data_IF_920219444078
#
_entry.id   IF_920219444078
#
_cell.length_a   1.000
_cell.length_b   1.000
_cell.length_c   1.000
_cell.angle_alpha   90.00
_cell.angle_beta   90.00
_cell.angle_gamma   90.00
#
_symmetry.space_group_name_H-M   'P 1'
#
loop_
_entity.id
_entity.type
_entity.pdbx_description
1 polymer ?
#
# COMPACT_ATOMS: atom_id res chain seq x y z
N UNK A 1 -4.27 -18.99 9.59
CA UNK A 1 -4.92 -17.86 8.88
C UNK A 1 -5.09 -16.79 9.56
N UNK A 2 -5.96 -17.22 10.40
CA UNK A 2 -6.26 -15.51 10.76
C UNK A 2 -5.10 -15.02 12.27
N UNK A 3 -4.49 -16.15 12.62
CA UNK A 3 -2.95 -15.76 14.02
C UNK A 3 -2.05 -15.21 12.87
N UNK A 4 -1.84 -15.64 11.61
CA UNK A 4 -0.52 -14.92 11.11
C UNK A 4 -0.98 -13.74 10.59
N UNK A 5 -2.09 -13.23 9.85
CA UNK A 5 -2.64 -12.13 10.02
C UNK A 5 -2.72 -10.81 11.11
N UNK A 6 -3.17 -11.67 12.24
CA UNK A 6 -2.96 -11.13 13.50
C UNK A 6 -1.00 -10.52 14.14
N UNK A 7 -0.61 -11.89 13.98
CA UNK A 7 0.71 -11.81 14.24
C UNK A 7 1.36 -10.44 13.51
N UNK A 8 1.37 -10.60 11.95
CA UNK A 8 1.87 -9.71 10.96
C UNK A 8 1.68 -8.42 11.31
N UNK A 9 0.12 -7.70 11.70
CA UNK A 9 -0.87 -6.38 11.81
C UNK A 9 0.38 -6.23 13.65
N UNK A 10 0.26 -6.76 14.28
CA UNK A 10 1.14 -6.72 15.26
C UNK A 10 2.42 -6.53 15.68
N UNK A 11 3.27 -6.92 14.56
CA UNK A 11 4.51 -6.68 14.56
C UNK A 11 4.48 -5.09 13.70
N UNK A 12 4.30 -5.31 12.59
CA UNK A 12 4.18 -3.82 12.01
C UNK A 12 3.41 -2.73 12.66
N UNK A 13 2.35 -2.83 13.01
CA UNK A 13 2.07 -1.96 14.56
C UNK A 13 3.24 -1.46 15.44
N UNK A 14 3.74 -2.59 16.09
CA UNK A 14 5.08 -2.16 17.09
C UNK A 14 6.07 -1.63 16.42
N UNK A 15 6.39 -1.91 15.23
CA UNK A 15 7.40 -0.99 13.96
C UNK A 15 6.87 0.81 14.06
N UNK A 16 5.62 0.40 13.28
CA UNK A 16 5.06 2.18 13.19
C UNK A 16 5.33 2.66 14.92
N UNK A 17 4.87 2.09 15.60
CA UNK A 17 4.84 3.03 17.06
C UNK A 17 6.43 3.24 16.98
N UNK A 18 7.35 2.99 16.99
CA UNK A 18 8.62 3.12 16.82
C UNK A 18 9.35 4.43 16.27
N UNK A 19 8.28 4.38 15.39
CA UNK A 19 8.74 5.36 14.09
C UNK A 19 7.39 6.27 13.71
N UNK A 20 6.88 6.58 14.59
CA UNK A 20 5.70 7.48 14.36
C UNK A 20 5.76 8.64 14.46
N UNK A 21 6.92 8.98 15.50
CA UNK A 21 7.39 10.98 15.40
C UNK A 21 8.36 11.27 14.18
N UNK A 22 8.53 10.18 13.78
CA UNK A 22 9.58 10.37 12.43
C UNK A 22 8.71 11.29 10.96
N UNK A 23 9.16 12.72 11.47
CA UNK A 23 8.95 13.63 10.47
C UNK A 23 9.32 13.26 8.74
N UNK A 24 10.45 13.06 8.98
CA UNK A 24 11.29 12.32 7.53
C UNK A 24 10.34 11.43 6.76
N UNK A 25 9.45 10.73 8.01
CA UNK A 25 9.01 9.65 6.78
C UNK A 25 7.54 10.27 6.26
N UNK A 26 7.20 9.34 4.88
CA UNK A 26 6.02 10.38 4.64
C UNK A 26 4.65 10.47 5.14
N UNK A 27 3.42 11.03 4.63
CA UNK A 27 2.56 11.08 5.15
C UNK A 27 1.25 9.99 5.42
N UNK A 28 1.84 9.36 4.10
CA UNK A 28 0.85 7.87 3.65
C UNK A 28 1.69 6.86 4.80
N UNK A 29 2.54 6.57 4.85
CA UNK A 29 3.44 6.03 5.51
C UNK A 29 2.69 6.20 6.96
N UNK A 30 2.75 7.16 7.64
CA UNK A 30 2.21 7.25 9.16
C UNK A 30 0.47 7.16 8.70
N UNK A 31 -0.35 7.47 7.85
CA UNK A 31 -1.32 6.90 7.69
C UNK A 31 -1.93 5.42 7.57
N UNK A 32 -1.08 5.21 6.50
CA UNK A 32 -0.72 3.44 7.02
C UNK A 32 -0.73 2.86 8.20
N UNK A 33 -0.02 2.89 8.90
CA UNK A 33 0.68 2.67 10.09
C UNK A 33 -0.83 3.22 11.25
N UNK A 34 -1.05 4.09 11.41
CA UNK A 34 -2.30 4.23 11.64
C UNK A 34 -3.47 3.54 11.89
N UNK A 35 -4.25 2.90 10.94
CA UNK A 35 -4.71 2.32 10.13
C UNK A 35 -4.66 0.53 10.22
N UNK A 36 -3.46 0.16 10.59
CA UNK A 36 -3.46 -1.35 11.23
C UNK A 36 -4.07 -1.69 12.32
N UNK A 37 -4.62 -1.08 13.04
CA UNK A 37 -4.98 -1.67 14.28
C UNK A 37 -6.77 -1.65 13.86
N UNK A 38 -7.07 -0.89 12.88
CA UNK A 38 -8.67 -0.61 12.11
C UNK A 38 -8.49 -2.15 11.10
N UNK A 39 -7.71 -2.60 10.53
CA UNK A 39 -7.34 -3.85 10.14
C UNK A 39 -7.14 -5.08 10.71
N UNK A 40 -6.88 -4.87 12.02
CA UNK A 40 -6.53 -6.21 12.76
C UNK A 40 -7.40 -6.07 13.86
N UNK A 41 -9.06 -4.87 14.42
CA UNK A 41 -9.94 -4.95 15.13
C UNK A 41 -10.98 -6.07 13.58
N UNK A 42 -10.90 -5.64 12.56
CA UNK A 42 -11.34 -6.45 11.30
C UNK A 42 -11.48 -7.90 11.25
N UNK A 43 -10.06 -8.25 11.22
CA UNK A 43 -9.58 -9.53 11.46
C UNK A 43 -10.10 -10.52 12.17
N UNK A 44 -10.26 -9.37 13.72
CA UNK A 44 -10.89 -10.40 15.08
C UNK A 44 -12.27 -10.63 14.95
N UNK A 45 -13.39 -9.51 14.41
CA UNK A 45 -14.45 -9.34 13.54
C UNK A 45 -14.44 -10.86 13.53
N UNK A 46 -13.77 -10.92 11.81
CA UNK A 46 -14.01 -12.06 11.25
C UNK A 46 -13.77 -13.18 11.87
N UNK A 47 -12.77 -13.50 12.73
CA UNK A 47 -12.37 -14.54 13.18
C UNK A 47 -13.56 -15.45 14.47
N UNK A 48 -14.43 -13.74 14.94
CA UNK A 48 -15.19 -14.35 16.14
C UNK A 48 -16.34 -14.70 15.30
N UNK A 49 -16.76 -14.91 14.41
CA UNK A 49 -18.33 -15.10 13.55
C UNK A 49 -18.09 -17.09 13.32
N UNK A 50 -18.85 -17.61 14.18
CA UNK A 50 -19.59 -18.81 13.68
C UNK A 50 -19.91 -19.07 12.55
N UNK A 51 -19.14 -20.02 11.75
CA UNK A 51 -19.89 -20.51 10.40
C UNK A 51 -18.67 -20.53 9.60
N UNK A 52 -19.39 -21.69 9.21
CA UNK A 52 -18.08 -22.17 7.50
C UNK A 52 -17.90 -20.94 6.72
N UNK A 53 -16.79 -20.43 6.07
CA UNK A 53 -16.16 -19.55 5.47
C UNK A 53 -16.41 -19.91 3.79
N UNK A 54 -17.23 -18.79 3.26
CA UNK A 54 -16.83 -19.26 1.70
C UNK A 54 -15.34 -19.67 0.91
N UNK A 55 -15.51 -20.27 -0.04
CA UNK A 55 -13.93 -20.06 -0.97
C UNK A 55 -13.80 -19.04 -0.74
N UNK A 56 -14.62 -18.01 -1.44
CA UNK A 56 -14.08 -16.48 -1.52
C UNK A 56 -13.21 -15.73 -0.23
N UNK A 57 -14.26 -16.07 0.33
CA UNK A 57 -13.58 -15.56 1.96
C UNK A 57 -12.18 -15.99 2.49
N UNK A 58 -12.48 -17.48 2.03
CA UNK A 58 -10.71 -17.79 2.28
C UNK A 58 -10.04 -17.35 1.39
N UNK A 59 -9.90 -17.24 -0.03
CA UNK A 59 -9.18 -16.09 -1.09
C UNK A 59 -9.20 -15.36 -0.52
N UNK A 60 -9.89 -13.85 0.08
CA UNK A 60 -9.67 -13.07 0.56
C UNK A 60 -8.87 -12.72 1.86
N UNK A 61 -9.06 -13.66 2.89
CA UNK A 61 -8.39 -13.85 4.11
C UNK A 61 -6.63 -14.31 3.55
N UNK A 62 -6.62 -15.07 2.42
CA UNK A 62 -5.00 -15.66 2.24
C UNK A 62 -4.24 -14.46 1.65
N UNK A 63 -5.14 -13.47 0.76
CA UNK A 63 -4.80 -12.03 -0.01
C UNK A 63 -4.17 -11.16 1.15
N UNK A 64 -5.48 -11.04 2.45
CA UNK A 64 -5.04 -10.49 3.09
C UNK A 64 -3.97 -10.73 4.14
N UNK A 65 -3.36 -11.58 4.13
CA UNK A 65 -2.23 -12.05 4.97
C UNK A 65 -1.09 -11.99 3.86
N UNK A 66 -0.61 -12.41 2.97
CA UNK A 66 0.13 -11.44 1.77
C UNK A 66 0.33 -10.25 2.43
N UNK A 67 -0.61 -9.79 2.48
CA UNK A 67 -0.43 -8.11 1.99
C UNK A 67 0.48 -7.43 3.69
N UNK A 68 -0.55 -8.47 4.79
CA UNK A 68 -0.26 -7.66 6.07
C UNK A 68 1.72 -8.01 6.35
N UNK A 69 2.04 -9.63 5.88
CA UNK A 69 3.05 -9.94 5.65
C UNK A 69 4.25 -8.81 5.16
N UNK A 70 3.80 -8.43 4.13
CA UNK A 70 4.99 -7.50 3.07
C UNK A 70 4.61 -5.85 3.85
N UNK A 71 3.37 -5.60 4.55
CA UNK A 71 3.31 -4.50 5.42
C UNK A 71 4.46 -4.54 6.74
N UNK A 72 4.27 -5.89 7.27
CA UNK A 72 5.21 -5.76 8.16
C UNK A 72 6.90 -6.31 7.64
N UNK A 73 7.42 -6.70 6.97
CA UNK A 73 8.35 -6.32 5.94
C UNK A 73 9.11 -4.83 6.02
N UNK A 74 8.50 -4.18 5.26
CA UNK A 74 8.79 -2.54 4.93
C UNK A 74 8.55 -1.76 6.26
N UNK A 75 8.05 -2.23 7.54
CA UNK A 75 7.68 -1.32 8.64
C UNK A 75 9.21 -1.57 9.17
N UNK A 76 9.32 -3.17 9.70
CA UNK A 76 10.64 -3.52 10.02
C UNK A 76 11.81 -3.30 9.24
N UNK A 77 12.07 -3.29 7.86
CA UNK A 77 12.97 -2.23 7.35
C UNK A 77 13.18 -0.99 7.70
N UNK A 78 12.06 -0.12 7.66
CA UNK A 78 11.88 1.30 8.05
C UNK A 78 12.86 1.23 9.60
N UNK A 79 12.04 0.67 10.13
CA UNK A 79 12.92 0.53 12.01
C UNK A 79 14.00 0.13 12.31
N UNK A 80 14.66 -0.69 11.17
CA UNK A 80 16.14 -1.24 11.60
C UNK A 80 17.18 -0.56 11.11
N UNK A 81 16.59 0.74 9.43
CA UNK A 81 17.26 1.30 9.45
C UNK A 81 17.72 2.74 10.13
N UNK A 82 18.56 3.44 10.78
CA UNK A 82 19.27 4.31 10.98
C UNK A 82 18.35 5.80 10.79
N UNK A 83 17.80 6.55 11.82
CA UNK A 83 17.02 7.41 11.25
C UNK A 83 17.40 8.08 9.75
N UNK A 84 18.58 8.69 9.43
CA UNK A 84 18.95 9.46 8.48
C UNK A 84 19.09 8.91 6.98
N UNK A 85 18.84 7.64 7.23
CA UNK A 85 18.32 6.22 6.22
C UNK A 85 17.20 6.31 6.05
N UNK A 86 16.03 5.79 7.09
CA UNK A 86 14.92 5.65 7.19
C UNK A 86 13.93 5.80 5.75
N UNK A 87 14.00 7.06 5.54
CA UNK A 87 13.32 7.52 4.21
C UNK A 87 13.45 6.67 3.10
N UNK A 88 15.11 6.62 2.95
CA UNK A 88 15.56 5.43 2.00
C UNK A 88 15.49 4.51 1.72
N UNK A 89 15.28 3.83 2.84
CA UNK A 89 15.09 2.60 3.58
C UNK A 89 13.53 2.25 2.91
N UNK A 90 12.78 3.14 3.74
CA UNK A 90 11.52 3.18 3.23
C UNK A 90 10.83 2.53 1.62
N UNK A 91 11.84 4.05 0.75
CA UNK A 91 11.40 4.15 -0.42
C UNK A 91 12.46 2.83 -1.82
N UNK A 92 13.17 2.42 -0.85
CA UNK A 92 14.06 1.13 -1.62
C UNK A 92 12.83 -0.32 -1.59
N UNK A 93 12.17 -0.53 0.04
CA UNK A 93 11.52 -1.38 0.50
C UNK A 93 10.23 -1.32 -0.71
N UNK A 94 9.60 -0.09 -1.16
CA UNK A 94 8.38 0.36 -1.84
C UNK A 94 9.06 0.22 -3.36
N UNK A 95 10.12 0.64 -3.76
CA UNK A 95 11.10 1.05 -5.29
C UNK A 95 10.93 -0.49 -6.23
N UNK A 96 10.11 -1.30 -5.56
CA UNK A 96 10.81 -2.82 -6.50
C UNK A 96 9.49 -2.95 -7.00
N UNK A 97 8.23 -2.41 -6.97
CA UNK A 97 6.61 -2.96 -6.91
C UNK A 97 5.75 -2.01 -7.43
N UNK A 98 4.60 -2.24 -8.27
CA UNK A 98 3.23 -1.45 -8.31
C UNK A 98 2.51 -1.15 -7.41
N UNK A 99 2.15 0.09 -7.62
CA UNK A 99 1.10 0.97 -6.84
C UNK A 99 0.75 0.38 -5.48
N UNK A 100 0.05 -0.69 -5.65
CA UNK A 100 -0.46 -1.80 -4.78
C UNK A 100 0.42 -2.26 -4.27
N UNK A 101 1.88 -2.37 -4.19
CA UNK A 101 2.78 -2.41 -2.95
C UNK A 101 3.45 -1.80 -2.28
N UNK A 102 2.84 -0.53 -2.28
CA UNK A 102 3.33 0.62 -1.38
C UNK A 102 2.78 0.16 0.15
N UNK A 103 2.76 0.60 0.94
CA UNK A 103 2.25 0.50 2.72
C UNK A 103 0.79 0.67 2.36
N UNK A 104 0.57 2.38 2.22
CA UNK A 104 -0.54 2.37 1.81
C UNK A 104 -1.42 1.36 0.90
N UNK A 105 -0.94 1.04 -0.10
CA UNK A 105 -1.69 0.47 -1.13
C UNK A 105 -2.08 -1.09 -0.44
N UNK A 106 -1.37 -1.52 0.52
CA UNK A 106 -0.97 -2.55 1.30
C UNK A 106 -2.35 -2.80 2.31
N UNK A 107 -2.05 -2.00 2.58
CA UNK A 107 -3.36 -1.32 3.88
C UNK A 107 -4.71 -1.33 3.43
N UNK A 108 -5.12 -0.62 1.99
CA UNK A 108 -6.23 -0.33 1.36
C UNK A 108 -6.27 -1.38 0.82
N UNK A 109 -5.60 -2.19 0.38
CA UNK A 109 -6.12 -3.54 -0.04
C UNK A 109 -6.17 -5.09 0.59
N UNK A 110 -5.66 -4.86 1.84
CA UNK A 110 -6.39 -5.58 3.48
C UNK A 110 -7.59 -5.31 3.40
N UNK A 111 -7.97 -3.62 3.57
CA UNK A 111 -9.28 -3.03 3.78
C UNK A 111 -10.15 -3.93 3.14
N UNK A 112 -9.81 -3.77 1.64
CA UNK A 112 -10.75 -4.46 0.43
C UNK A 112 -11.02 -5.50 0.40
N UNK A 113 -10.20 -6.15 1.02
CA UNK A 113 -9.72 -8.03 1.23
C UNK A 113 -11.28 -8.49 2.08
N UNK A 114 -11.27 -7.39 3.49
CA UNK A 114 -11.87 -7.76 5.01
C UNK A 114 -12.82 -7.51 4.45
N UNK A 115 -13.56 -5.98 3.50
CA UNK A 115 -15.19 -5.70 3.63
C UNK A 115 -15.62 -6.75 2.74
N UNK A 116 -14.57 -7.38 1.73
CA UNK A 116 -15.58 -8.88 1.12
C UNK A 116 -15.73 -10.42 1.98
N UNK A 117 -14.75 -9.81 2.98
CA UNK A 117 -15.16 -11.36 4.29
C UNK A 117 -15.85 -10.94 4.90
N UNK A 118 -16.53 -9.40 5.65
CA UNK A 118 -17.48 -8.88 5.99
C UNK A 118 -18.65 -8.97 5.48
N UNK A 119 -18.67 -8.77 4.25
CA UNK A 119 -19.91 -9.08 3.52
C UNK A 119 -20.31 -10.39 3.53
N UNK A 120 -19.46 -11.39 3.02
CA UNK A 120 -19.74 -12.74 3.50
C UNK A 120 -20.32 -13.15 5.04
N UNK A 121 -19.86 -12.48 5.80
CA UNK A 121 -19.80 -12.88 7.10
C UNK A 121 -21.04 -11.63 7.40
N UNK A 122 -21.89 -11.36 6.79
CA UNK A 122 -22.69 -10.33 7.53
C UNK A 122 -22.14 -9.38 8.69
N UNK A 123 -21.41 -8.53 8.79
CA UNK A 123 -20.66 -8.09 9.56
C UNK A 123 -20.50 -6.34 9.00
N UNK A 124 -21.67 -5.74 8.91
CA UNK A 124 -22.28 -4.69 8.13
C UNK A 124 -20.83 -3.15 8.47
N UNK A 125 -21.23 -3.11 10.14
CA UNK A 125 -20.28 -2.09 11.11
C UNK A 125 -18.86 -1.93 10.40
N UNK A 126 -18.11 -3.27 10.13
CA UNK A 126 -16.67 -3.17 9.95
C UNK A 126 -16.54 -2.55 8.51
N UNK A 127 -17.59 -2.65 7.13
CA UNK A 127 -17.80 -2.01 5.73
C UNK A 127 -17.68 -0.88 5.69
N UNK A 128 -18.11 -0.16 6.94
CA UNK A 128 -18.33 1.17 6.13
C UNK A 128 -17.04 1.94 7.01
N UNK A 129 -16.19 1.31 8.10
CA UNK A 129 -15.14 1.63 8.89
C UNK A 129 -14.18 1.52 8.02
N UNK A 130 -14.15 0.52 7.26
CA UNK A 130 -12.97 -0.21 6.20
C UNK A 130 -13.21 1.03 5.01
N UNK A 131 -14.61 1.00 4.51
CA UNK A 131 -14.60 2.13 3.50
C UNK A 131 -14.05 3.73 3.70
N UNK A 132 -14.97 4.13 4.69
CA UNK A 132 -14.03 5.64 4.98
C UNK A 132 -12.54 5.36 5.41
N UNK A 133 -11.69 4.52 5.70
CA UNK A 133 -10.57 4.76 5.95
C UNK A 133 -10.28 4.49 4.14
N UNK A 134 -10.49 3.53 3.88
CA UNK A 134 -9.98 3.50 2.52
C UNK A 134 -9.73 4.25 1.57
N UNK A 135 -10.89 5.63 1.56
CA UNK A 135 -11.40 6.75 0.52
C UNK A 135 -10.02 7.41 1.35
N UNK A 136 -9.85 8.23 2.56
CA UNK A 136 -8.67 8.78 3.06
C UNK A 136 -7.98 8.36 3.00
N UNK A 137 -6.97 7.45 2.55
CA UNK A 137 -5.68 6.68 2.42
C UNK A 137 -6.13 7.17 0.63
N UNK A 138 -6.96 6.52 -0.01
CA UNK A 138 -6.54 6.94 -1.91
C UNK A 138 -6.76 8.01 -1.69
N UNK A 139 -7.00 9.16 -1.06
CA UNK A 139 -6.73 10.85 -1.76
C UNK A 139 -6.23 11.51 -1.06
N UNK A 140 -5.08 10.77 -0.38
CA UNK A 140 -3.57 11.18 0.30
C UNK A 140 -2.75 11.86 -0.37
N UNK A 141 -2.45 11.34 -1.80
CA UNK A 141 -1.72 10.78 -2.62
C UNK A 141 -0.69 10.23 -2.35
N UNK A 142 0.07 9.36 -3.60
CA UNK A 142 1.19 8.42 -3.52
C UNK A 142 1.91 8.83 -2.50
N UNK A 143 2.28 7.78 -1.64
CA UNK A 143 4.02 8.24 -1.33
C UNK A 143 4.80 8.13 -1.34
N UNK A 144 5.19 7.14 -2.83
CA UNK A 144 6.11 6.96 -4.04
C UNK A 144 6.55 7.99 -4.73
N UNK A 145 7.53 8.35 -4.83
CA UNK A 145 7.84 9.36 -6.13
C UNK A 145 7.52 8.84 -7.11
N UNK A 146 6.69 10.51 -8.23
CA UNK A 146 6.51 10.12 -9.22
C UNK A 146 7.31 10.52 -10.19
N UNK A 147 8.97 10.46 -10.34
CA UNK A 147 9.51 10.69 -11.17
C UNK A 147 10.88 9.82 -10.79
N UNK A 148 10.54 8.63 -11.82
CA UNK A 148 11.49 7.98 -12.47
C UNK A 148 11.05 6.69 -13.72
N UNK A 149 9.65 7.85 -14.00
CA UNK A 149 9.35 7.40 -15.58
C UNK A 149 9.29 8.01 -16.64
N UNK A 150 9.98 9.11 -16.66
CA UNK A 150 10.06 10.42 -17.64
C UNK A 150 11.23 10.90 -17.84
N UNK A 151 12.07 9.85 -17.42
CA UNK A 151 14.05 10.37 -17.12
C UNK A 151 14.39 9.37 -18.95
N UNK A 152 13.90 8.15 -19.52
CA UNK A 152 14.07 7.57 -20.54
C UNK A 152 13.90 8.54 -21.89
N UNK A 153 13.08 9.29 -21.79
CA UNK A 153 12.68 9.87 -23.81
C UNK A 153 13.29 11.14 -23.60
N UNK A 154 14.34 11.43 -23.02
CA UNK A 154 15.35 12.58 -23.50
C UNK A 154 16.72 12.17 -23.95
N UNK A 155 16.71 11.40 -25.35
CA UNK A 155 18.28 11.14 -25.48
C UNK A 155 17.80 10.69 -26.77
N UNK A 156 17.13 11.02 -27.92
CA UNK A 156 17.43 10.89 -29.52
C UNK A 156 17.13 12.54 -29.71
N UNK A 157 18.42 13.29 -29.78
CA UNK A 157 18.15 14.31 -30.75
C UNK A 157 18.24 14.24 -32.13
N UNK A 158 17.57 13.88 -32.95
CA UNK A 158 17.75 13.85 -34.30
C UNK A 158 17.75 14.94 -35.06
N UNK A 159 18.18 16.10 -35.24
CA UNK A 159 18.21 17.31 -36.25
C UNK A 159 18.73 17.19 -37.52
N UNK A 160 17.09 16.97 -38.68
CA UNK A 160 17.22 17.16 -39.49
C UNK A 160 16.36 18.25 -40.30
N UNK A 161 16.70 19.53 -40.00
CA UNK A 161 16.73 20.15 -41.01
C UNK A 161 15.94 20.06 -42.36
N UNK A 162 14.58 20.85 -42.36
CA UNK A 162 13.30 21.59 -43.26
C UNK A 162 14.21 22.27 -43.64
N UNK A 163 14.57 21.93 -45.62
CA UNK A 163 14.64 22.88 -46.42
C UNK A 163 13.70 23.02 -47.36
N UNK A 164 13.06 23.75 -47.25
CA UNK A 164 11.74 24.58 -48.49
C UNK A 164 13.04 25.00 -49.85
N UNK A 165 11.96 24.06 -50.71
CA UNK A 165 12.68 24.96 -52.45
C UNK A 165 11.40 24.71 -52.84
N UNK A 166 10.85 26.13 -53.12
CA UNK A 166 9.47 26.55 -54.13
C UNK A 166 10.57 26.59 -55.53
N UNK A 167 9.76 26.26 -56.44
CA UNK A 167 10.07 26.61 -57.96
C UNK A 167 9.35 26.04 -58.86
N UNK A 168 8.75 27.01 -59.22
CA UNK A 168 7.64 26.37 -60.76
C UNK A 168 8.03 26.34 -61.90
N UNK A 169 7.08 25.47 -62.82
CA UNK A 169 7.23 25.53 -64.64
C UNK A 169 8.51 24.94 -65.37
N UNK A 170 8.21 24.32 -66.23
CA UNK A 170 7.33 24.00 -67.40
C UNK A 170 7.36 22.84 -67.79
#
# INVERSE_FOLDING_TARGET
MFSGIIAALKSAGAHYESVKEDTNLPAAFHAAGQNLQLVSQAVKAAQSKPGGKSPRAVEALNSCKVKAERAQEIFTAVTEAPKASRLTEYQSAVKQKDEEQTVEGLVVGMMKDLSSVAEDLAIQGHVEAMNGATRSLSQGGPSAPKELAADLISGVNVDVNVSYGSGEEN
#
